data_IF_089618650369
#
_entry.id   IF_089618650369
#
_cell.length_a   1.000
_cell.length_b   1.000
_cell.length_c   1.000
_cell.angle_alpha   90.00
_cell.angle_beta   90.00
_cell.angle_gamma   90.00
#
_symmetry.space_group_name_H-M   'P 1'
#
loop_
_entity.id
_entity.type
_entity.pdbx_description
1 polymer ?
#
# COMPACT_ATOMS: atom_id res chain seq x y z
N UNK A 1 -9.03 35.97 57.29
CA UNK A 1 -8.22 34.73 56.50
C UNK A 1 -8.78 34.60 55.62
N UNK A 2 -8.72 34.40 54.37
CA UNK A 2 -9.04 34.13 53.25
C UNK A 2 -7.96 33.09 52.58
N UNK A 3 -8.06 32.15 52.16
CA UNK A 3 -7.35 31.31 51.28
C UNK A 3 -6.76 31.47 50.03
N UNK A 4 -5.73 31.55 49.84
CA UNK A 4 -4.86 31.86 48.61
C UNK A 4 -5.30 31.12 47.45
N UNK A 5 -6.23 31.59 46.12
CA UNK A 5 -6.33 30.82 45.10
C UNK A 5 -5.48 30.82 44.16
N UNK A 6 -5.39 29.52 44.22
CA UNK A 6 -4.23 28.80 43.40
C UNK A 6 -5.07 27.61 41.89
N UNK A 7 -4.56 28.85 40.86
CA UNK A 7 -4.67 28.33 39.62
C UNK A 7 -5.22 29.23 38.40
N UNK A 8 -4.75 30.34 38.30
CA UNK A 8 -5.09 31.13 37.13
C UNK A 8 -4.82 30.30 35.82
N UNK A 9 -5.81 30.29 34.75
CA UNK A 9 -5.43 30.26 33.71
C UNK A 9 -4.25 30.84 33.16
N UNK A 10 -3.19 30.33 32.63
CA UNK A 10 -2.08 31.82 31.84
C UNK A 10 -2.66 31.32 30.44
N UNK A 11 -2.58 32.48 30.04
CA UNK A 11 -2.97 32.65 28.60
C UNK A 11 -1.28 31.90 27.62
N UNK A 12 -1.42 30.63 27.36
CA UNK A 12 -0.74 29.91 26.31
C UNK A 12 0.21 29.04 26.51
N UNK A 13 -0.59 28.51 27.44
CA UNK A 13 -0.12 27.44 28.42
C UNK A 13 -1.15 26.19 27.90
N UNK A 14 -0.37 25.80 26.60
CA UNK A 14 -0.92 24.57 25.77
C UNK A 14 0.20 24.27 24.28
N UNK A 15 -0.23 23.06 24.23
CA UNK A 15 0.33 22.81 22.93
C UNK A 15 0.17 23.79 21.65
N UNK A 16 0.65 23.91 20.72
CA UNK A 16 0.18 25.10 19.45
C UNK A 16 -0.75 23.98 18.72
N UNK A 17 -1.71 24.21 18.43
CA UNK A 17 -2.37 23.77 17.29
C UNK A 17 -1.79 23.09 16.16
N UNK A 18 -1.88 21.53 15.89
CA UNK A 18 -0.80 21.40 14.63
C UNK A 18 0.81 21.27 15.59
N UNK A 19 1.03 21.21 16.52
CA UNK A 19 2.52 20.94 16.95
C UNK A 19 2.95 19.23 17.60
N UNK A 20 1.44 18.51 16.71
CA UNK A 20 1.23 17.06 17.06
C UNK A 20 1.86 16.46 15.80
N UNK A 21 2.29 14.98 16.53
CA UNK A 21 2.49 14.17 15.31
C UNK A 21 2.10 13.69 14.42
N UNK A 22 0.62 14.21 14.23
CA UNK A 22 0.00 14.23 13.42
C UNK A 22 -0.44 15.56 12.52
N UNK A 23 0.43 16.32 12.71
CA UNK A 23 0.61 17.83 11.75
C UNK A 23 -1.15 18.29 11.97
N UNK A 24 -2.33 17.74 12.67
CA UNK A 24 -3.73 17.99 13.01
C UNK A 24 -3.82 18.28 14.10
N UNK A 25 -5.13 19.14 14.96
CA UNK A 25 -5.27 19.07 16.28
C UNK A 25 -6.14 17.25 16.40
N UNK A 26 -5.49 16.96 17.62
CA UNK A 26 -6.02 15.69 17.98
C UNK A 26 -7.14 15.72 19.17
N UNK A 27 -7.91 14.38 18.96
CA UNK A 27 -8.31 14.49 20.32
C UNK A 27 -8.70 13.32 21.02
N UNK A 28 -9.05 12.91 22.61
CA UNK A 28 -8.20 11.66 23.13
C UNK A 28 -9.77 11.22 23.04
N UNK A 29 -9.36 9.97 22.67
CA UNK A 29 -10.38 8.40 22.50
C UNK A 29 -9.90 7.47 23.61
N UNK A 30 -11.18 6.87 24.19
CA UNK A 30 -11.13 5.46 25.14
C UNK A 30 -11.21 4.66 23.93
N UNK A 31 -10.40 3.53 24.39
CA UNK A 31 -9.79 2.14 23.40
C UNK A 31 -9.67 0.97 24.23
N UNK A 32 -9.90 0.44 23.74
CA UNK A 32 -9.94 -1.03 24.98
C UNK A 32 -8.98 -1.38 24.73
N UNK A 33 -8.85 -1.77 26.30
CA UNK A 33 -6.88 -2.50 26.08
C UNK A 33 -6.65 -3.10 25.32
N UNK A 34 -7.21 -4.37 24.69
CA UNK A 34 -7.18 -5.38 23.63
C UNK A 34 -7.30 -4.66 22.20
N UNK A 35 -7.06 -3.31 22.13
CA UNK A 35 -7.18 -2.82 20.91
C UNK A 35 -6.62 -1.50 20.86
N UNK A 36 -5.55 -1.14 21.96
CA UNK A 36 -4.22 -0.41 21.75
C UNK A 36 -3.77 -0.91 20.80
N UNK A 37 -2.73 -2.02 20.89
CA UNK A 37 -1.81 -2.15 19.95
C UNK A 37 -2.57 -1.93 18.60
N UNK A 38 -3.44 -2.67 17.86
CA UNK A 38 -3.77 -1.95 17.10
C UNK A 38 -4.36 -0.70 16.17
N UNK A 39 -4.56 -0.04 17.26
CA UNK A 39 -5.21 1.56 16.95
C UNK A 39 -3.49 2.06 16.80
N UNK A 40 -2.75 2.08 17.68
CA UNK A 40 -1.50 2.43 17.61
C UNK A 40 -0.56 2.20 16.60
N UNK A 41 -0.72 0.75 15.81
CA UNK A 41 -0.11 0.83 14.53
C UNK A 41 -1.20 1.13 13.37
N UNK A 42 -2.38 1.06 13.70
CA UNK A 42 -2.91 1.68 12.68
C UNK A 42 -2.33 3.36 12.17
N UNK A 43 -2.43 4.11 13.44
CA UNK A 43 -2.26 5.74 13.41
C UNK A 43 -0.50 5.78 13.08
N UNK A 44 0.49 4.73 13.79
CA UNK A 44 1.49 4.69 13.14
C UNK A 44 1.85 4.94 11.14
N UNK A 45 0.82 3.70 10.94
CA UNK A 45 0.83 3.25 9.41
C UNK A 45 0.04 5.12 8.88
N UNK A 46 -0.95 5.18 9.66
CA UNK A 46 -1.11 6.81 8.94
C UNK A 46 -0.27 7.87 9.11
N UNK A 47 0.69 8.10 10.13
CA UNK A 47 1.43 9.11 10.10
C UNK A 47 3.03 8.85 8.89
N UNK A 48 2.79 7.16 8.57
CA UNK A 48 4.23 7.17 7.51
C UNK A 48 3.52 7.37 6.05
N UNK A 49 2.17 7.83 6.06
CA UNK A 49 1.59 7.20 4.81
C UNK A 49 2.14 9.04 3.98
N UNK A 50 2.65 9.62 4.91
CA UNK A 50 3.06 11.39 4.03
C UNK A 50 4.38 11.17 3.38
N UNK A 51 5.28 9.67 3.29
CA UNK A 51 6.24 9.73 2.82
C UNK A 51 6.48 8.78 1.48
N UNK A 52 5.85 8.88 0.75
CA UNK A 52 6.07 7.59 -0.63
C UNK A 52 7.08 7.84 -1.09
N UNK A 53 8.39 7.04 -0.94
CA UNK A 53 9.52 7.09 -2.32
C UNK A 53 9.29 6.94 -3.39
N UNK A 54 9.82 8.05 -4.51
CA UNK A 54 9.69 8.08 -5.81
C UNK A 54 9.61 6.99 -6.69
N UNK A 55 8.74 6.87 -7.21
CA UNK A 55 9.05 5.65 -8.28
C UNK A 55 10.35 5.40 -8.72
N UNK A 56 10.60 4.24 -9.10
CA UNK A 56 11.74 4.00 -9.95
C UNK A 56 11.29 3.01 -10.95
N UNK A 57 11.93 3.66 -11.97
CA UNK A 57 11.93 2.96 -13.29
C UNK A 57 12.60 1.68 -13.32
N UNK A 58 12.09 0.71 -13.97
CA UNK A 58 12.85 -0.65 -14.14
C UNK A 58 13.48 -0.48 -15.18
N UNK A 59 14.85 -0.76 -15.00
CA UNK A 59 16.39 -1.09 -16.22
C UNK A 59 16.25 -2.86 -16.31
N UNK A 60 15.88 -2.81 -17.49
CA UNK A 60 15.92 -4.17 -18.42
C UNK A 60 17.47 -3.96 -18.57
N UNK A 61 18.27 -4.85 -17.09
CA UNK A 61 19.51 -5.33 -17.56
C UNK A 61 19.86 -6.73 -18.45
N UNK A 62 20.97 -7.47 -18.14
CA UNK A 62 21.43 -8.85 -18.71
C UNK A 62 19.91 -9.68 -18.40
N UNK A 63 19.70 -10.26 -18.99
CA UNK A 63 18.47 -11.53 -19.10
C UNK A 63 19.31 -12.40 -18.17
N UNK A 64 18.52 -12.73 -17.02
CA UNK A 64 19.11 -13.40 -15.98
C UNK A 64 18.00 -15.00 -15.84
N UNK A 65 18.60 -15.67 -16.75
CA UNK A 65 17.38 -17.25 -16.72
C UNK A 65 17.23 -18.19 -15.89
N UNK A 66 16.05 -18.53 -15.14
CA UNK A 66 15.94 -19.26 -13.92
C UNK A 66 15.33 -20.57 -14.51
N UNK A 67 15.84 -21.80 -13.91
CA UNK A 67 15.61 -23.02 -14.07
C UNK A 67 14.25 -22.55 -13.33
N UNK A 68 13.06 -23.88 -14.40
CA UNK A 68 12.05 -23.83 -13.34
C UNK A 68 11.31 -25.04 -13.44
N UNK A 69 10.64 -25.63 -12.25
CA UNK A 69 10.40 -26.86 -12.07
C UNK A 69 9.11 -27.18 -12.45
N UNK A 70 8.19 -28.02 -13.41
CA UNK A 70 7.22 -28.46 -13.95
C UNK A 70 6.11 -28.90 -12.81
N UNK A 71 7.07 -29.40 -11.67
CA UNK A 71 6.19 -29.63 -10.79
C UNK A 71 6.10 -28.68 -9.70
N UNK A 72 4.32 -28.78 -9.07
CA UNK A 72 3.50 -27.43 -8.05
C UNK A 72 3.86 -28.22 -6.57
N UNK A 73 4.61 -27.30 -6.04
CA UNK A 73 5.36 -27.52 -4.54
C UNK A 73 3.75 -27.43 -3.89
N UNK A 74 3.32 -28.62 -3.15
CA UNK A 74 1.69 -28.54 -2.33
C UNK A 74 2.26 -27.39 -1.51
N UNK A 75 1.58 -26.94 -1.17
CA UNK A 75 1.12 -26.04 -0.07
C UNK A 75 0.44 -26.64 1.17
N UNK A 76 -0.06 -27.78 1.07
CA UNK A 76 -0.56 -28.52 2.02
C UNK A 76 0.17 -29.53 2.90
N UNK A 77 -0.35 -30.83 2.67
CA UNK A 77 0.14 -32.04 3.08
C UNK A 77 1.43 -32.51 1.71
N UNK A 78 2.62 -32.90 2.19
CA UNK A 78 3.93 -33.09 1.07
C UNK A 78 3.28 -34.57 -0.15
N UNK A 79 3.80 -34.50 -0.84
CA UNK A 79 4.01 -35.53 -1.81
C UNK A 79 4.91 -35.52 -2.60
N UNK A 80 4.74 -36.73 -3.15
CA UNK A 80 6.57 -37.58 -3.88
C UNK A 80 7.13 -36.29 -4.74
N UNK A 81 8.27 -35.63 -4.58
CA UNK A 81 8.63 -35.23 -5.47
C UNK A 81 8.93 -35.79 -6.59
N UNK A 82 8.22 -35.07 -7.59
CA UNK A 82 8.85 -35.37 -9.38
C UNK A 82 9.67 -34.60 -10.04
N UNK A 83 10.74 -34.71 -10.16
CA UNK A 83 11.45 -34.22 -10.90
C UNK A 83 11.47 -33.95 -12.56
N UNK A 84 10.56 -33.03 -13.04
CA UNK A 84 10.34 -32.85 -13.76
C UNK A 84 11.17 -30.71 -13.97
N UNK A 85 12.04 -31.08 -14.86
CA UNK A 85 12.84 -29.85 -15.34
C UNK A 85 11.23 -28.55 -16.25
N UNK A 86 10.79 -27.84 -16.53
CA UNK A 86 10.40 -27.57 -16.99
C UNK A 86 11.64 -26.55 -17.85
N UNK A 87 11.22 -25.52 -18.98
CA UNK A 87 11.92 -24.60 -19.56
C UNK A 87 12.04 -23.59 -18.75
N UNK A 88 13.69 -22.89 -19.24
CA UNK A 88 14.09 -21.92 -18.17
C UNK A 88 12.62 -20.71 -18.17
N UNK A 89 13.10 -19.44 -17.09
CA UNK A 89 11.81 -18.42 -16.91
C UNK A 89 13.12 -17.57 -17.24
N UNK A 90 12.73 -16.02 -17.82
CA UNK A 90 13.45 -14.93 -17.70
C UNK A 90 12.03 -14.13 -16.93
N UNK A 91 13.11 -13.62 -15.87
CA UNK A 91 12.01 -12.74 -14.44
C UNK A 91 11.69 -11.41 -15.42
N UNK A 92 12.69 -11.60 -16.73
CA UNK A 92 12.09 -9.70 -16.99
C UNK A 92 10.98 -10.27 -17.66
N UNK A 93 10.94 -11.08 -18.76
CA UNK A 93 9.71 -11.44 -19.42
C UNK A 93 8.60 -12.13 -18.70
N UNK A 94 8.53 -12.49 -17.42
CA UNK A 94 7.32 -12.68 -16.49
C UNK A 94 7.17 -11.64 -15.79
N UNK A 95 7.50 -10.26 -15.41
CA UNK A 95 6.89 -9.45 -14.47
C UNK A 95 7.21 -7.99 -15.43
N UNK A 96 7.16 -7.67 -16.81
CA UNK A 96 7.38 -6.95 -17.95
C UNK A 96 6.80 -7.75 -18.81
N UNK A 97 5.65 -6.68 -19.39
CA UNK A 97 4.95 -6.57 -20.75
C UNK A 97 6.04 -6.23 -21.90
N UNK A 98 5.96 -7.21 -22.87
CA UNK A 98 7.14 -6.58 -23.87
C UNK A 98 6.56 -5.84 -24.73
N UNK A 99 7.37 -4.38 -24.43
CA UNK A 99 7.23 -3.19 -25.35
C UNK A 99 6.95 -2.20 -23.94
N UNK A 100 6.00 -2.69 -22.79
CA UNK A 100 6.22 -1.71 -21.69
C UNK A 100 7.32 -1.61 -21.18
N UNK A 101 8.59 -1.75 -21.11
CA UNK A 101 9.91 -1.28 -20.71
C UNK A 101 9.92 -0.39 -19.74
N UNK A 102 9.96 1.12 -20.56
CA UNK A 102 9.86 1.81 -20.30
C UNK A 102 8.84 2.98 -19.89
N UNK A 103 7.77 1.97 -19.60
CA UNK A 103 6.59 2.60 -18.85
C UNK A 103 6.18 1.70 -17.21
N UNK A 104 6.76 0.69 -17.42
CA UNK A 104 7.05 -0.01 -16.06
C UNK A 104 8.14 -0.09 -14.77
N UNK A 105 7.09 0.04 -13.45
CA UNK A 105 8.28 1.19 -12.73
C UNK A 105 7.91 0.10 -11.46
N UNK A 106 8.68 0.08 -10.32
CA UNK A 106 8.76 -0.77 -9.48
C UNK A 106 8.67 0.46 -8.19
N UNK A 107 7.62 0.15 -7.17
CA UNK A 107 6.79 1.04 -5.82
C UNK A 107 7.28 0.15 -4.66
N UNK A 108 7.50 0.84 -3.49
CA UNK A 108 7.80 0.12 -2.63
C UNK A 108 6.07 0.56 -1.86
N UNK A 109 5.53 -0.78 -1.07
CA UNK A 109 3.77 -0.18 -0.79
C UNK A 109 4.15 -0.16 0.63
N UNK A 110 3.00 0.82 1.41
CA UNK A 110 3.16 1.88 2.83
C UNK A 110 1.50 1.26 2.76
N UNK A 111 1.37 0.48 4.30
CA UNK A 111 0.35 0.60 5.23
C UNK A 111 -0.44 -1.05 4.59
N UNK A 112 -1.16 -0.51 4.91
CA UNK A 112 -2.25 -2.28 5.36
C UNK A 112 -3.73 -1.95 4.33
N UNK A 113 -3.96 -1.03 3.78
CA UNK A 113 -5.44 -0.92 2.91
C UNK A 113 -5.72 -1.94 2.17
N UNK A 114 -4.30 -2.89 1.71
CA UNK A 114 -4.60 -3.85 0.77
C UNK A 114 -4.30 -5.71 1.43
N UNK A 115 -4.81 -5.13 2.51
CA UNK A 115 -4.14 -7.19 2.75
C UNK A 115 -4.89 -7.98 2.81
N UNK A 116 -5.88 -8.43 2.37
CA UNK A 116 -7.00 -8.93 2.02
C UNK A 116 -6.48 -9.47 0.11
N UNK A 117 -5.78 -8.50 -0.74
CA UNK A 117 -5.36 -8.64 -1.73
C UNK A 117 -4.35 -9.50 -2.06
N UNK A 118 -3.50 -9.66 -0.97
CA UNK A 118 -1.80 -9.76 -0.59
C UNK A 118 -0.93 -9.33 -0.24
N UNK A 119 -1.12 -8.11 -0.23
CA UNK A 119 -0.15 -6.56 -0.54
C UNK A 119 0.11 -6.28 1.02
N UNK A 120 1.07 -6.36 1.54
CA UNK A 120 1.47 -5.92 2.71
C UNK A 120 2.47 -4.73 2.77
N UNK A 121 2.37 -3.60 3.68
CA UNK A 121 3.44 -3.29 4.38
C UNK A 121 5.15 -3.87 3.78
N UNK A 122 5.43 -2.76 3.25
CA UNK A 122 6.92 -3.01 2.71
C UNK A 122 7.65 -3.61 1.44
N UNK A 123 6.04 -4.70 0.78
CA UNK A 123 5.75 -5.27 -0.20
C UNK A 123 6.40 -4.08 -1.81
N UNK A 124 7.11 -4.43 -2.57
CA UNK A 124 7.21 -4.06 -3.92
C UNK A 124 6.26 -4.60 -4.64
N UNK A 125 5.70 -3.57 -5.21
CA UNK A 125 4.23 -3.71 -6.39
C UNK A 125 5.38 -3.49 -7.84
N UNK A 126 4.84 -3.85 -8.82
CA UNK A 126 5.47 -3.54 -10.16
C UNK A 126 3.87 -2.92 -10.56
N UNK A 127 4.41 -2.06 -11.82
CA UNK A 127 3.22 -0.91 -12.16
C UNK A 127 3.19 -0.88 -13.93
N UNK A 128 2.77 -1.37 -14.64
CA UNK A 128 2.41 -0.57 -15.65
C UNK A 128 1.51 0.20 -16.18
N UNK A 129 2.03 1.56 -16.97
CA UNK A 129 1.22 3.02 -16.88
C UNK A 129 0.99 2.81 -18.13
N UNK A 130 1.07 1.83 -19.43
CA UNK A 130 0.27 1.75 -20.48
C UNK A 130 -0.59 0.95 -20.30
N UNK A 131 -0.78 0.02 -19.55
CA UNK A 131 -2.16 -0.51 -19.33
C UNK A 131 -3.40 0.31 -19.25
N UNK A 132 -4.59 0.31 -19.88
CA UNK A 132 -5.61 0.40 -19.56
C UNK A 132 -6.39 -0.25 -18.27
N UNK A 133 -7.00 0.91 -17.22
CA UNK A 133 -7.03 0.41 -15.94
C UNK A 133 -8.89 -0.23 -16.41
N UNK A 134 -8.80 -1.72 -16.06
CA UNK A 134 -10.24 -1.97 -15.82
C UNK A 134 -10.91 -1.77 -14.13
N UNK A 135 -11.84 -2.33 -14.51
CA UNK A 135 -12.76 -2.75 -13.28
C UNK A 135 -12.51 -4.19 -12.14
N UNK A 136 -11.63 -3.72 -11.10
CA UNK A 136 -11.22 -5.18 -10.33
C UNK A 136 -10.08 -4.68 -10.45
N UNK A 137 -9.10 -4.05 -11.29
CA UNK A 137 -7.26 -3.72 -11.33
C UNK A 137 -7.12 -3.29 -10.23
N UNK A 138 -6.47 -3.44 -9.31
CA UNK A 138 -5.21 -2.88 -8.46
C UNK A 138 -4.84 -1.77 -8.95
N UNK A 139 -4.91 -1.00 -8.55
CA UNK A 139 -4.28 0.64 -9.90
C UNK A 139 -3.63 1.55 -8.35
N UNK A 140 -2.46 2.11 -8.84
CA UNK A 140 -1.74 2.63 -8.56
C UNK A 140 -2.39 3.87 -8.55
N UNK A 141 -3.17 5.22 -8.17
CA UNK A 141 -3.87 6.51 -8.10
C UNK A 141 -3.08 7.48 -7.44
N UNK A 142 -3.66 8.44 -8.27
CA UNK A 142 -2.92 10.12 -7.59
C UNK A 142 -4.46 10.95 -7.21
N UNK A 143 -4.99 11.34 -5.85
CA UNK A 143 -5.85 11.50 -5.62
C UNK A 143 -5.88 12.78 -5.08
N UNK A 144 -6.10 14.05 -5.25
CA UNK A 144 -5.92 15.28 -5.18
C UNK A 144 -4.31 15.58 -4.31
N UNK A 145 -3.46 14.90 -5.12
CA UNK A 145 -2.03 15.05 -4.82
C UNK A 145 -1.46 13.70 -3.90
N UNK A 146 -2.24 12.65 -3.22
CA UNK A 146 -1.85 12.02 -3.23
C UNK A 146 -1.57 10.51 -3.88
N UNK A 147 -0.69 9.99 -3.71
CA UNK A 147 -0.48 8.33 -4.24
C UNK A 147 -0.43 7.71 -3.32
N UNK A 148 -1.83 6.51 -3.67
CA UNK A 148 -2.25 5.85 -3.23
C UNK A 148 -2.81 4.37 -3.88
N UNK A 149 -2.66 2.94 -3.43
CA UNK A 149 -2.77 1.74 -4.16
C UNK A 149 -4.39 1.32 -3.39
N UNK A 150 -5.10 0.97 -4.19
CA UNK A 150 -6.78 0.49 -4.30
C UNK A 150 -6.84 -0.36 -5.39
N UNK A 151 -8.28 -1.15 -5.06
CA UNK A 151 -8.98 -1.48 -6.17
C UNK A 151 -9.76 -0.61 -7.21
N UNK A 152 -9.78 -0.69 -8.16
CA UNK A 152 -10.55 0.19 -8.97
C UNK A 152 -12.14 -0.60 -8.68
N UNK A 153 -13.28 0.16 -8.56
CA UNK A 153 -14.43 -0.18 -8.73
C UNK A 153 -15.96 1.06 -8.43
N UNK A 154 -16.73 0.63 -8.00
CA UNK A 154 -17.99 1.03 -8.05
C UNK A 154 -18.77 1.12 -6.58
N UNK A 155 -19.32 2.37 -6.23
CA UNK A 155 -19.99 2.38 -5.12
C UNK A 155 -21.38 2.85 -4.98
N UNK A 156 -22.45 2.47 -5.46
CA UNK A 156 -23.87 3.00 -5.51
C UNK A 156 -23.71 3.60 -7.40
N UNK A 157 -23.09 3.31 -8.20
CA UNK A 157 -22.88 3.31 -9.63
C UNK A 157 -21.31 4.34 -9.49
N UNK A 158 -21.40 5.18 -8.80
CA UNK A 158 -19.90 6.22 -8.87
C UNK A 158 -18.85 5.19 -8.99
N UNK A 159 -17.73 5.90 -9.37
CA UNK A 159 -16.19 5.66 -9.46
C UNK A 159 -15.61 6.04 -8.14
N UNK A 160 -15.19 4.47 -7.81
CA UNK A 160 -14.77 4.30 -6.17
C UNK A 160 -13.59 3.75 -6.06
N UNK A 161 -12.23 4.52 -5.38
CA UNK A 161 -11.16 3.57 -4.93
C UNK A 161 -11.48 2.72 -3.63
N UNK A 162 -11.21 1.33 -3.82
CA UNK A 162 -12.01 0.33 -3.19
C UNK A 162 -10.59 0.04 -2.04
N UNK A 163 -10.60 0.00 -0.67
CA UNK A 163 -9.47 -1.20 -0.04
C UNK A 163 -9.85 -2.56 0.17
N UNK A 164 -8.62 -3.10 -0.12
CA UNK A 164 -8.86 -4.61 0.49
C UNK A 164 -8.34 -4.78 2.16
N UNK A 165 -9.69 -3.83 2.93
CA UNK A 165 -8.93 -4.06 4.04
C UNK A 165 -10.64 -3.20 4.75
N UNK A 166 -11.23 -4.43 5.65
CA UNK A 166 -12.44 -3.95 6.08
C UNK A 166 -12.19 -2.76 7.43
N UNK A 167 -11.18 -2.73 7.52
CA UNK A 167 -10.71 -1.04 8.52
C UNK A 167 -10.38 -0.20 7.68
N UNK A 168 -10.54 0.29 6.08
CA UNK A 168 -10.26 1.34 5.52
C UNK A 168 -11.99 1.43 4.85
N UNK A 169 -12.33 2.47 4.66
CA UNK A 169 -13.29 2.83 3.84
C UNK A 169 -13.24 2.94 2.11
N UNK A 170 -14.02 2.87 1.72
CA UNK A 170 -13.99 2.82 0.01
C UNK A 170 -14.08 4.61 -0.23
N UNK A 171 -13.08 5.11 -0.92
CA UNK A 171 -13.06 6.27 -1.60
C UNK A 171 -14.01 6.73 -2.57
N UNK A 172 -15.31 7.12 -2.54
CA UNK A 172 -16.15 7.36 -3.56
C UNK A 172 -15.58 8.98 -3.91
N UNK A 173 -15.76 8.77 -5.69
CA UNK A 173 -15.10 10.19 -6.20
C UNK A 173 -16.23 10.97 -6.14
N UNK A 174 -16.86 12.27 -5.66
CA UNK A 174 -17.45 13.33 -5.88
C UNK A 174 -17.18 14.38 -6.86
N UNK A 175 -18.06 15.03 -6.97
CA UNK A 175 -18.00 16.60 -7.81
C UNK A 175 -16.55 17.39 -7.81
N UNK A 176 -15.43 17.90 -8.29
CA UNK A 176 -14.51 18.18 -7.60
C UNK A 176 -13.17 17.62 -7.15
N UNK A 177 -13.32 16.38 -7.41
CA UNK A 177 -12.07 15.21 -6.96
C UNK A 177 -11.05 15.20 -8.31
N UNK A 178 -10.10 15.37 -8.22
CA UNK A 178 -8.75 15.02 -8.76
C UNK A 178 -8.32 13.64 -9.22
N UNK A 179 -8.78 12.89 -9.93
CA UNK A 179 -8.42 11.05 -9.68
C UNK A 179 -7.81 11.01 -10.54
N UNK A 180 -6.56 10.49 -10.70
CA UNK A 180 -5.94 10.37 -11.68
C UNK A 180 -4.96 8.66 -11.62
N UNK A 181 -5.04 7.96 -12.54
CA UNK A 181 -4.77 6.23 -12.45
C UNK A 181 -3.54 6.45 -12.91
N UNK A 182 -2.41 6.11 -12.13
CA UNK A 182 -0.94 6.36 -12.58
C UNK A 182 -0.46 5.37 -13.46
N UNK A 183 -1.07 4.21 -13.12
CA UNK A 183 -0.97 2.92 -13.16
C UNK A 183 -1.51 1.62 -12.97
N UNK A 184 -1.55 0.38 -13.07
CA UNK A 184 -1.90 -0.91 -13.08
C UNK A 184 -1.02 -1.43 -12.53
N UNK A 185 -1.42 -2.11 -10.86
CA UNK A 185 -0.37 -3.54 -10.65
C UNK A 185 -0.58 -4.50 -11.28
N UNK A 186 0.42 -4.91 -11.63
CA UNK A 186 0.58 -6.20 -11.94
C UNK A 186 0.93 -7.88 -11.43
N UNK A 187 2.11 -6.99 -11.05
CA UNK A 187 2.54 -8.03 -10.09
C UNK A 187 3.24 -7.32 -8.07
N UNK A 188 2.63 -8.41 -7.33
CA UNK A 188 3.57 -7.92 -5.94
C UNK A 188 5.17 -9.11 -5.68
N UNK A 189 5.94 -8.30 -5.05
CA UNK A 189 7.33 -8.90 -5.00
C UNK A 189 7.46 -8.88 -3.58
N UNK A 190 7.53 -10.09 -3.19
CA UNK A 190 8.02 -10.17 -1.48
C UNK A 190 9.08 -10.62 -0.62
N UNK A 191 9.93 -10.31 -0.04
CA UNK A 191 11.00 -11.02 -0.09
C UNK A 191 10.83 -11.58 1.57
N UNK A 192 11.04 -13.14 2.23
CA UNK A 192 10.96 -13.75 2.95
C UNK A 192 12.07 -14.20 4.00
N UNK A 193 13.04 -13.51 3.38
CA UNK A 193 14.71 -13.32 3.87
C UNK A 193 14.52 -12.05 4.95
N UNK A 194 15.30 -12.79 5.96
CA UNK A 194 15.47 -11.26 7.07
C UNK A 194 16.77 -10.38 6.36
N UNK A 195 16.87 -8.93 6.18
CA UNK A 195 17.70 -8.49 5.86
C UNK A 195 18.20 -8.67 4.13
N UNK A 196 18.12 -8.25 3.32
CA UNK A 196 19.18 -7.24 2.24
C UNK A 196 18.87 -5.84 2.28
#
# INVERSE_FOLDING_TARGET
>A
MTPPDHGGTRAGAGRKPGSGPFGEPTQPVRVPQSQVEAVVAYLDAYRQATTAEAPQPVSVGTTISLTAFASRVPAGFPSPAQEYLDDSIDLNAELIIKGHEVATFVLRVKGWSMMNAGIFDGDRIVVDRVLDPQQNDVVVAVLNNDLTIKRLGKVDGKLALLPENPHFKPIVMDEGDHLEIWGVVTHCLRSFKRGR
#
